data_IF_133078825300
#
_entry.id   IF_133078825300
#
_cell.length_a   1.000
_cell.length_b   1.000
_cell.length_c   1.000
_cell.angle_alpha   90.00
_cell.angle_beta   90.00
_cell.angle_gamma   90.00
#
_symmetry.space_group_name_H-M   'P 1'
#
loop_
_entity.id
_entity.type
_entity.pdbx_description
1 polymer ?
#
# COMPACT_ATOMS: atom_id res chain seq x y z
N UNK A 1 -20.65 0.90 5.36
CA UNK A 1 -19.63 1.03 5.58
C UNK A 1 -18.28 1.45 5.16
N UNK A 2 -17.73 2.39 5.62
CA UNK A 2 -16.96 3.48 5.11
C UNK A 2 -15.36 3.37 5.09
N UNK A 3 -14.95 3.22 4.17
CA UNK A 3 -13.75 2.83 3.79
C UNK A 3 -12.80 3.81 3.42
N UNK A 4 -11.87 4.50 3.51
CA UNK A 4 -10.75 5.31 2.86
C UNK A 4 -9.47 4.73 2.04
N UNK A 5 -9.37 5.46 1.11
CA UNK A 5 -8.95 5.05 0.55
C UNK A 5 -6.74 5.46 0.17
N UNK A 6 -5.59 5.25 0.56
CA UNK A 6 -4.66 6.45 0.51
C UNK A 6 -3.63 5.57 -0.13
N UNK A 7 -3.41 6.87 -1.33
CA UNK A 7 -2.33 6.39 -2.31
C UNK A 7 -1.10 7.06 -2.21
N UNK A 8 -0.13 6.25 -2.26
CA UNK A 8 0.95 7.30 -2.28
C UNK A 8 1.45 7.69 -3.47
N UNK A 9 1.93 8.75 -3.87
CA UNK A 9 1.86 9.82 -5.41
C UNK A 9 3.54 10.07 -5.04
N UNK A 10 4.04 9.71 -6.50
CA UNK A 10 4.98 10.16 -6.76
C UNK A 10 5.68 10.69 -8.15
N UNK A 11 5.39 11.65 -8.85
CA UNK A 11 5.52 11.79 -10.37
C UNK A 11 4.79 11.15 -11.20
N UNK A 12 3.30 10.44 -10.76
CA UNK A 12 2.45 9.87 -11.31
C UNK A 12 1.34 10.24 -11.87
N UNK A 13 1.55 11.56 -12.38
CA UNK A 13 0.36 12.29 -12.92
C UNK A 13 -0.50 12.29 -14.09
N UNK A 14 0.06 11.25 -15.12
CA UNK A 14 -0.12 10.62 -16.17
C UNK A 14 -0.59 9.28 -15.74
N UNK A 15 0.12 8.14 -14.62
CA UNK A 15 -0.78 7.01 -13.87
C UNK A 15 -2.00 7.54 -13.29
N UNK A 16 -2.08 8.43 -12.26
CA UNK A 16 -3.37 8.09 -11.42
C UNK A 16 -4.46 8.67 -11.75
N UNK A 17 -4.33 9.43 -12.93
CA UNK A 17 -5.57 9.62 -13.43
C UNK A 17 -6.69 8.77 -14.32
N UNK A 18 -5.69 7.93 -15.04
CA UNK A 18 -6.46 6.61 -15.62
C UNK A 18 -6.87 5.41 -14.59
N UNK A 19 -6.04 5.10 -12.97
CA UNK A 19 -6.40 4.68 -12.47
C UNK A 19 -7.69 4.73 -11.09
N UNK A 20 -7.69 6.16 -11.26
CA UNK A 20 -8.76 7.05 -10.38
C UNK A 20 -9.83 6.99 -11.62
N UNK A 21 -9.63 7.36 -12.97
CA UNK A 21 -11.07 7.25 -13.88
C UNK A 21 -12.09 5.90 -13.69
N UNK A 22 -10.95 4.79 -13.84
CA UNK A 22 -11.79 3.32 -13.81
C UNK A 22 -12.44 3.46 -12.24
N UNK A 23 -11.05 3.88 -11.04
CA UNK A 23 -11.87 3.18 -9.74
C UNK A 23 -13.70 3.91 -9.18
N UNK A 24 -12.98 5.20 -9.85
CA UNK A 24 -14.44 5.50 -9.39
C UNK A 24 -15.68 5.44 -9.46
N UNK A 25 -15.85 4.49 -10.56
CA UNK A 25 -17.02 4.43 -11.39
C UNK A 25 -17.83 3.35 -10.28
N UNK A 26 -16.91 2.56 -9.43
CA UNK A 26 -17.64 1.87 -8.40
C UNK A 26 -17.00 2.06 -7.31
N UNK A 27 -16.56 3.33 -6.61
CA UNK A 27 -16.06 3.96 -5.51
C UNK A 27 -17.71 4.43 -4.85
N UNK A 28 -17.43 4.16 -3.77
CA UNK A 28 -18.60 5.26 -3.03
C UNK A 28 -18.35 6.71 -3.31
N UNK A 29 -19.05 7.27 -3.39
CA UNK A 29 -18.48 8.99 -3.83
C UNK A 29 -18.15 9.50 -2.19
N UNK A 30 -18.91 9.19 -1.10
CA UNK A 30 -18.25 9.62 0.26
C UNK A 30 -17.39 9.26 0.80
N UNK A 31 -16.97 8.12 0.63
CA UNK A 31 -15.56 7.41 0.60
C UNK A 31 -14.59 8.03 0.42
N UNK A 32 -13.66 8.24 1.32
CA UNK A 32 -12.46 9.44 1.06
C UNK A 32 -11.79 8.82 0.69
N UNK A 33 -10.72 9.77 -0.69
CA UNK A 33 -9.42 9.31 -1.08
C UNK A 33 -8.27 9.81 -1.06
N UNK A 34 -7.42 9.66 -0.17
CA UNK A 34 -6.19 10.80 0.64
C UNK A 34 -4.58 10.20 -0.69
N UNK A 35 -4.50 11.46 -1.20
CA UNK A 35 -3.20 11.16 -1.79
C UNK A 35 -2.28 11.93 -1.39
N UNK A 36 -1.29 11.02 -1.05
CA UNK A 36 -0.35 11.36 -0.01
C UNK A 36 0.99 11.72 -1.51
N UNK A 37 1.11 12.65 -1.42
CA UNK A 37 1.97 13.38 -2.85
C UNK A 37 3.17 14.10 -2.35
N UNK A 38 4.52 13.31 -3.38
CA UNK A 38 5.76 13.75 -2.67
C UNK A 38 6.24 14.03 -4.24
N UNK A 39 5.95 14.52 -5.17
CA UNK A 39 5.79 14.42 -6.50
C UNK A 39 6.45 15.74 -6.38
N UNK A 40 7.34 16.15 -7.76
CA UNK A 40 7.81 18.02 -8.05
C UNK A 40 6.96 18.34 -8.49
N UNK A 41 6.91 19.79 -8.24
CA UNK A 41 5.73 20.46 -8.22
C UNK A 41 5.13 20.69 -9.69
N UNK A 42 5.64 20.75 -11.01
CA UNK A 42 5.00 20.15 -12.78
C UNK A 42 4.26 18.94 -11.87
N UNK A 43 4.37 18.31 -11.79
CA UNK A 43 3.78 17.10 -11.76
C UNK A 43 2.51 17.51 -10.04
N UNK A 44 2.47 17.87 -9.55
CA UNK A 44 1.99 18.21 -8.08
C UNK A 44 0.77 18.99 -8.67
N UNK A 45 1.16 20.22 -9.60
CA UNK A 45 0.06 20.88 -10.22
C UNK A 45 -0.78 20.39 -11.16
N UNK A 46 -0.19 18.92 -12.08
CA UNK A 46 -1.39 18.81 -12.78
C UNK A 46 -2.21 17.61 -12.70
N UNK A 47 -1.77 16.89 -11.27
CA UNK A 47 -2.01 16.40 -10.39
C UNK A 47 -3.25 17.33 -10.07
N UNK A 48 -3.05 17.83 -8.97
CA UNK A 48 -3.86 18.95 -8.51
C UNK A 48 -5.36 19.50 -9.53
N UNK A 49 -4.87 20.01 -10.39
CA UNK A 49 -6.39 20.46 -11.61
C UNK A 49 -6.85 18.85 -11.72
N UNK A 50 -6.59 18.10 -12.19
CA UNK A 50 -7.37 16.83 -12.74
C UNK A 50 -8.18 16.59 -11.06
N UNK A 51 -7.46 16.52 -9.87
CA UNK A 51 -8.42 16.08 -8.94
C UNK A 51 -9.27 17.02 -8.51
N UNK A 52 -9.07 18.64 -8.78
CA UNK A 52 -10.08 19.33 -8.40
C UNK A 52 -11.33 19.05 -9.25
N UNK A 53 -11.00 18.64 -10.04
CA UNK A 53 -12.18 17.86 -11.53
C UNK A 53 -13.20 17.10 -11.07
N UNK A 54 -12.80 16.04 -10.10
CA UNK A 54 -13.18 15.08 -9.56
C UNK A 54 -14.25 15.86 -8.49
N UNK A 55 -13.19 16.87 -7.39
CA UNK A 55 -14.08 17.27 -5.91
C UNK A 55 -15.32 17.50 -6.72
N UNK A 56 -15.06 18.41 -7.90
CA UNK A 56 -16.41 19.06 -8.36
C UNK A 56 -17.63 18.37 -9.32
N UNK A 57 -16.96 17.03 -9.43
CA UNK A 57 -18.07 15.78 -9.47
C UNK A 57 -18.69 15.35 -8.11
N UNK A 58 -18.42 15.72 -6.59
CA UNK A 58 -18.67 15.41 -5.66
C UNK A 58 -18.09 14.41 -4.86
N UNK A 59 -16.65 13.93 -5.61
CA UNK A 59 -16.17 13.03 -4.94
C UNK A 59 -15.10 13.22 -3.62
N UNK A 60 -15.20 12.59 -2.44
CA UNK A 60 -14.40 12.92 -1.48
C UNK A 60 -13.08 12.75 -1.51
N UNK A 61 -12.00 13.85 -2.43
CA UNK A 61 -10.25 13.90 -2.52
C UNK A 61 -9.81 14.56 -1.85
N UNK A 62 -8.56 13.86 -1.05
CA UNK A 62 -8.13 15.11 -0.18
C UNK A 62 -6.49 14.39 -0.48
N UNK A 63 -5.71 15.72 -0.66
CA UNK A 63 -4.14 15.67 -1.00
C UNK A 63 -3.53 16.14 0.37
N UNK A 64 -2.34 14.98 0.68
CA UNK A 64 -1.24 15.16 1.24
C UNK A 64 -0.31 15.52 0.89
N UNK A 65 0.16 16.91 0.96
CA UNK A 65 1.61 17.43 0.47
C UNK A 65 2.73 17.24 1.22
N UNK A 66 3.71 16.48 0.55
CA UNK A 66 4.92 16.34 1.20
C UNK A 66 6.17 17.26 0.59
N UNK A 67 7.10 18.02 1.47
CA UNK A 67 7.89 18.66 1.02
C UNK A 67 8.71 17.92 0.61
N UNK A 68 9.36 17.04 0.21
CA UNK A 68 10.51 16.24 -0.38
C UNK A 68 9.81 14.34 -0.86
N UNK A 69 10.34 14.02 -1.67
CA UNK A 69 10.57 12.75 -1.33
C UNK A 69 11.12 11.85 -0.51
N UNK A 70 9.64 11.86 0.60
CA UNK A 70 10.22 10.61 1.96
C UNK A 70 10.24 9.58 1.79
N UNK A 71 9.78 8.87 0.64
CA UNK A 71 9.61 7.16 0.20
C UNK A 71 7.80 6.79 0.94
N UNK A 72 7.56 5.75 -0.14
CA UNK A 72 6.61 5.28 0.22
C UNK A 72 6.01 5.06 1.75
N UNK A 73 6.58 4.58 2.34
CA UNK A 73 6.57 4.30 3.67
C UNK A 73 5.85 5.39 4.30
N UNK A 74 7.03 6.44 4.11
CA UNK A 74 6.32 7.47 5.07
C UNK A 74 5.29 8.30 4.73
N UNK A 75 5.42 8.61 3.44
CA UNK A 75 4.11 9.07 2.68
C UNK A 75 2.72 8.20 2.98
N UNK A 76 2.56 6.83 3.03
CA UNK A 76 1.45 6.49 3.64
C UNK A 76 1.35 6.49 4.96
N UNK A 77 2.04 6.16 5.90
CA UNK A 77 1.87 6.38 7.33
C UNK A 77 1.29 8.10 7.80
N UNK A 78 2.01 9.13 7.41
CA UNK A 78 1.46 10.58 6.85
C UNK A 78 -0.10 10.63 7.15
N UNK A 79 -0.36 9.79 5.91
CA UNK A 79 -1.90 9.62 5.38
C UNK A 79 -3.11 8.97 6.16
N UNK A 80 -2.32 7.89 6.62
CA UNK A 80 -3.08 7.01 7.43
C UNK A 80 -3.45 7.98 8.82
N UNK A 81 -2.62 8.54 9.64
CA UNK A 81 -2.31 9.40 10.26
C UNK A 81 -2.85 10.65 9.94
N UNK A 82 -3.68 11.02 9.64
CA UNK A 82 -4.27 12.14 9.01
C UNK A 82 -5.58 11.74 8.61
N UNK A 83 -6.04 10.27 8.37
CA UNK A 83 -7.08 9.86 8.23
C UNK A 83 -8.03 9.38 9.32
N UNK A 84 -6.67 9.16 10.79
CA UNK A 84 -7.04 8.70 12.05
C UNK A 84 -7.83 9.86 12.88
N UNK A 85 -7.30 10.95 12.34
CA UNK A 85 -6.83 12.18 12.69
C UNK A 85 -8.57 13.13 12.49
N UNK A 86 -8.98 12.77 10.94
CA UNK A 86 -9.84 14.12 10.81
C UNK A 86 -11.28 13.29 10.56
N UNK A 87 -11.28 11.55 10.28
CA UNK A 87 -12.06 10.77 9.70
C UNK A 87 -12.74 9.85 11.07
N UNK A 88 -13.21 10.10 11.96
CA UNK A 88 -13.54 9.29 13.46
C UNK A 88 -14.44 8.00 12.94
N UNK A 89 -15.06 7.86 11.69
CA UNK A 89 -15.93 6.75 11.95
C UNK A 89 -15.74 6.03 10.56
N UNK A 90 -14.47 5.61 9.95
CA UNK A 90 -14.60 4.28 9.00
C UNK A 90 -14.03 2.97 9.54
N UNK A 91 -14.29 1.81 8.75
CA UNK A 91 -14.24 0.58 8.99
C UNK A 91 -12.92 0.54 8.66
N UNK A 92 -12.59 0.71 7.70
CA UNK A 92 -11.32 -0.27 7.19
C UNK A 92 -10.67 1.42 6.11
N UNK A 93 -9.39 0.98 5.84
CA UNK A 93 -8.38 1.97 5.26
C UNK A 93 -7.73 0.83 4.13
N UNK A 94 -7.55 1.48 2.97
CA UNK A 94 -6.68 0.52 2.00
C UNK A 94 -5.90 1.65 0.90
N UNK A 95 -4.61 0.75 1.18
CA UNK A 95 -3.33 1.09 0.75
C UNK A 95 -3.59 1.09 -0.87
N UNK A 96 -3.03 1.66 -1.64
CA UNK A 96 -2.79 0.79 -3.19
C UNK A 96 -1.86 1.82 -3.91
N UNK A 97 -1.26 1.38 -4.64
CA UNK A 97 -0.10 2.24 -5.58
C UNK A 97 -0.87 3.16 -6.73
N UNK A 98 -0.02 3.73 -7.27
CA UNK A 98 -0.70 5.09 -7.88
C UNK A 98 -0.57 5.12 -9.34
N UNK A 99 0.56 4.06 -9.96
CA UNK A 99 1.08 3.28 -11.19
C UNK A 99 0.34 2.66 -12.07
N UNK A 100 -0.95 2.30 -11.09
CA UNK A 100 -1.71 1.14 -12.51
C UNK A 100 -1.33 -0.65 -11.74
N UNK A 101 -0.58 -0.67 -11.15
CA UNK A 101 0.32 -1.99 -11.07
C UNK A 101 -1.06 -2.79 -10.38
N UNK A 102 -1.91 -2.18 -9.30
CA UNK A 102 -2.89 -2.43 -8.79
C UNK A 102 -4.21 -2.38 -9.29
N UNK A 103 -4.82 -3.07 -10.02
CA UNK A 103 -6.48 -3.10 -10.47
C UNK A 103 -7.54 -2.41 -10.22
N UNK A 104 -8.32 -1.39 -10.29
CA UNK A 104 -9.24 -0.85 -9.69
C UNK A 104 -10.00 -1.85 -9.03
N UNK A 105 -10.53 -3.16 -9.89
CA UNK A 105 -10.95 -3.79 -9.24
C UNK A 105 -10.96 -4.71 -8.35
N UNK A 106 -9.82 -4.95 -7.96
CA UNK A 106 -8.68 -5.89 -6.68
C UNK A 106 -8.76 -5.02 -5.56
N UNK A 107 -9.00 -3.50 -5.64
CA UNK A 107 -9.20 -2.60 -4.70
C UNK A 107 -10.54 -2.62 -3.93
N UNK A 108 -11.43 -2.45 -5.33
CA UNK A 108 -13.19 -2.72 -5.04
C UNK A 108 -13.01 -4.07 -4.55
N UNK A 109 -13.02 -5.08 -4.78
CA UNK A 109 -12.73 -6.77 -4.19
C UNK A 109 -12.61 -6.37 -2.77
N UNK A 110 -11.64 -6.04 -2.50
CA UNK A 110 -10.75 -5.67 -1.14
C UNK A 110 -11.76 -4.72 -0.41
N UNK A 111 -12.05 -3.82 -0.59
CA UNK A 111 -12.85 -3.23 -0.34
C UNK A 111 -14.40 -3.96 0.05
N UNK A 112 -14.92 -4.57 -0.50
CA UNK A 112 -16.32 -5.42 -0.64
C UNK A 112 -16.09 -6.68 0.16
N UNK A 113 -14.57 -6.77 0.72
CA UNK A 113 -14.55 -8.23 0.96
C UNK A 113 -14.85 -8.57 2.56
N UNK A 114 -16.17 -9.35 2.91
CA UNK A 114 -17.16 -9.81 3.54
C UNK A 114 -16.52 -10.63 5.10
N UNK A 115 -15.07 -11.09 4.93
CA UNK A 115 -14.75 -11.85 6.40
C UNK A 115 -13.32 -10.67 6.76
N UNK A 116 -13.69 -10.86 7.96
CA UNK A 116 -13.11 -9.54 9.02
C UNK A 116 -11.81 -10.40 9.10
N UNK A 117 -10.98 -9.28 8.76
CA UNK A 117 -9.34 -9.27 9.45
C UNK A 117 -8.89 -7.90 9.91
N UNK A 118 -7.92 -7.92 10.78
CA UNK A 118 -7.52 -6.78 10.30
C UNK A 118 -6.32 -6.51 9.67
N UNK A 119 -5.70 -7.07 9.44
CA UNK A 119 -5.01 -6.87 7.98
C UNK A 119 -5.31 -7.92 6.55
N UNK A 120 -5.69 -7.36 5.33
CA UNK A 120 -5.92 -8.11 4.64
C UNK A 120 -4.50 -7.95 3.11
N UNK A 121 -3.99 -8.89 2.77
CA UNK A 121 -3.16 -8.66 1.74
C UNK A 121 -3.82 -8.60 0.48
N UNK A 122 -3.53 -8.15 -0.70
CA UNK A 122 -3.46 -8.44 -2.18
C UNK A 122 -2.23 -9.49 -2.50
N UNK A 123 -2.32 -10.78 -2.53
CA UNK A 123 -1.07 -11.42 -2.83
C UNK A 123 -1.41 -11.68 -4.53
N UNK A 124 0.12 -11.72 -4.54
CA UNK A 124 0.68 -12.12 -6.09
C UNK A 124 0.97 -13.80 -6.43
N UNK A 125 0.87 -14.31 -5.46
CA UNK A 125 0.86 -16.11 -5.43
C UNK A 125 -0.25 -16.98 -4.33
N UNK A 126 -1.56 -16.45 -4.31
CA UNK A 126 -2.26 -17.45 -4.31
C UNK A 126 -2.32 -18.05 -6.24
N UNK A 127 -3.46 -19.56 -5.71
CA UNK A 127 -3.49 -20.09 -6.75
C UNK A 127 -3.86 -19.02 -7.68
N UNK A 128 -4.66 -18.29 -7.38
CA UNK A 128 -6.24 -17.80 -8.63
C UNK A 128 -5.28 -16.20 -8.72
N UNK A 129 -4.48 -16.00 -8.59
CA UNK A 129 -3.17 -14.94 -8.38
C UNK A 129 -2.48 -14.98 -9.64
N UNK A 130 -2.25 -13.66 -10.51
CA UNK A 130 -1.39 -13.59 -12.05
C UNK A 130 -0.66 -12.22 -11.85
N UNK A 131 0.71 -12.79 -12.12
CA UNK A 131 1.43 -11.42 -12.40
C UNK A 131 1.76 -10.95 -13.68
N UNK A 132 1.34 -10.12 -14.07
CA UNK A 132 1.60 -9.44 -15.72
C UNK A 132 2.78 -8.68 -15.74
N UNK A 133 3.40 -8.73 -17.30
CA UNK A 133 4.85 -7.88 -17.80
C UNK A 133 6.01 -7.71 -16.85
N UNK A 134 5.93 -8.79 -15.96
CA UNK A 134 7.27 -9.39 -15.41
C UNK A 134 8.35 -10.19 -15.83
N UNK A 135 9.68 -10.01 -15.80
CA UNK A 135 10.37 -11.10 -16.30
C UNK A 135 10.44 -11.89 -15.34
N UNK A 136 11.40 -12.84 -15.86
CA UNK A 136 11.04 -14.41 -14.93
C UNK A 136 12.19 -14.11 -13.62
N UNK A 137 13.39 -13.73 -13.72
CA UNK A 137 14.49 -13.23 -12.87
C UNK A 137 13.73 -12.36 -11.82
N UNK A 138 12.88 -11.62 -12.33
CA UNK A 138 12.17 -10.66 -11.38
C UNK A 138 10.63 -11.26 -10.63
N UNK A 139 10.35 -12.28 -10.94
CA UNK A 139 9.26 -13.37 -10.72
C UNK A 139 9.41 -14.05 -9.34
N UNK A 140 11.00 -14.97 -10.06
CA UNK A 140 11.78 -15.48 -9.57
C UNK A 140 12.43 -15.00 -7.86
N UNK A 141 12.90 -13.81 -8.26
CA UNK A 141 13.17 -12.89 -7.13
C UNK A 141 12.39 -12.73 -5.66
N UNK A 142 11.28 -12.33 -6.46
CA UNK A 142 10.14 -12.01 -5.51
C UNK A 142 9.48 -13.26 -5.17
N UNK A 143 9.38 -13.86 -5.63
CA UNK A 143 9.06 -15.41 -4.75
C UNK A 143 9.75 -15.73 -4.08
N UNK A 144 11.21 -15.62 -4.24
CA UNK A 144 11.88 -16.34 -3.35
C UNK A 144 12.10 -15.51 -1.79
N UNK A 145 11.96 -13.86 -2.44
CA UNK A 145 11.96 -13.04 -0.97
C UNK A 145 10.56 -13.58 -0.27
N UNK A 146 9.55 -13.19 -1.01
CA UNK A 146 8.45 -14.13 -0.38
C UNK A 146 7.75 -15.55 0.22
N UNK A 147 9.04 -15.88 0.19
CA UNK A 147 9.00 -17.45 0.41
C UNK A 147 10.47 -17.58 2.26
N UNK A 148 11.28 -16.51 2.05
CA UNK A 148 11.97 -16.64 2.96
C UNK A 148 11.42 -15.34 4.06
N UNK A 149 11.11 -14.28 3.84
CA UNK A 149 10.86 -13.40 4.77
C UNK A 149 9.46 -13.72 5.41
N UNK A 150 8.47 -14.19 5.06
CA UNK A 150 7.71 -15.08 5.78
C UNK A 150 7.77 -16.02 7.21
N UNK A 151 8.71 -17.07 6.62
CA UNK A 151 9.17 -18.21 6.97
C UNK A 151 9.89 -17.66 8.28
N UNK A 152 11.09 -16.72 8.51
CA UNK A 152 12.04 -16.25 9.44
C UNK A 152 11.14 -15.00 10.16
N UNK A 153 10.35 -14.45 10.25
CA UNK A 153 9.18 -13.73 10.83
C UNK A 153 7.97 -14.65 11.15
N UNK A 154 8.37 -15.99 11.38
CA UNK A 154 6.97 -16.77 11.27
C UNK A 154 5.57 -16.38 11.12
N UNK A 155 5.55 -15.19 9.75
CA UNK A 155 3.88 -14.98 9.74
C UNK A 155 3.80 -16.02 8.69
N UNK A 156 2.26 -16.63 8.32
CA UNK A 156 1.84 -17.42 7.36
C UNK A 156 0.63 -16.66 6.28
N UNK A 157 1.42 -15.92 5.50
CA UNK A 157 1.45 -15.48 4.61
C UNK A 157 2.47 -15.69 3.32
N UNK A 158 1.68 -15.47 2.20
CA UNK A 158 2.68 -16.15 0.72
C UNK A 158 2.92 -14.69 -0.12
N UNK A 159 2.65 -13.53 0.51
CA UNK A 159 3.18 -12.28 -0.14
C UNK A 159 2.89 -11.30 0.81
N UNK A 160 4.05 -10.83 1.97
CA UNK A 160 4.70 -10.36 2.59
C UNK A 160 4.52 -8.62 2.05
N UNK A 161 5.39 -8.49 0.87
CA UNK A 161 5.76 -7.63 0.17
C UNK A 161 4.75 -6.88 -0.75
N UNK A 162 3.07 -7.29 -0.69
CA UNK A 162 2.76 -6.68 -2.03
C UNK A 162 2.26 -5.22 -1.14
N UNK A 163 1.92 -3.76 -1.96
CA UNK A 163 1.47 -2.85 -1.11
C UNK A 163 0.34 -2.78 -1.33
N UNK A 164 -0.85 -3.60 -1.67
CA UNK A 164 -1.96 -3.60 -1.75
C UNK A 164 -2.55 -4.02 -0.44
N UNK A 165 -3.06 -3.25 0.42
CA UNK A 165 -3.56 -3.96 2.01
C UNK A 165 -4.72 -3.23 2.41
N UNK A 166 -5.37 -3.98 2.65
CA UNK A 166 -6.90 -3.01 3.76
C UNK A 166 -6.01 -3.63 5.43
N UNK A 167 -6.71 -2.19 5.92
CA UNK A 167 -6.24 -2.33 7.41
C UNK A 167 -7.68 -2.45 7.94
N UNK A 168 -7.77 -2.91 9.29
CA UNK A 168 -9.19 -2.50 10.23
C UNK A 168 -8.55 -0.83 10.51
N UNK A 169 -10.00 -0.39 11.11
CA UNK A 169 -9.79 1.05 11.90
C UNK A 169 -8.68 0.67 12.93
N UNK A 170 -8.39 -0.72 13.57
CA UNK A 170 -7.68 -1.00 14.60
C UNK A 170 -6.30 -1.04 14.43
N UNK A 171 -6.35 -1.85 13.45
CA UNK A 171 -4.97 -2.18 12.35
C UNK A 171 -4.11 -0.83 12.08
N UNK A 172 -4.96 -0.03 11.25
CA UNK A 172 -4.32 1.28 11.06
C UNK A 172 -3.85 2.11 12.19
N UNK A 173 -4.87 2.33 13.13
CA UNK A 173 -4.25 2.85 14.83
C UNK A 173 -2.95 2.30 15.53
N UNK A 174 -2.87 1.02 15.81
CA UNK A 174 -1.59 0.21 15.82
C UNK A 174 -0.35 0.59 14.97
N UNK A 175 -0.43 0.09 13.52
CA UNK A 175 0.62 0.76 12.68
C UNK A 175 1.13 1.95 12.93
N UNK A 176 -0.32 3.33 12.66
CA UNK A 176 0.43 4.74 12.97
C UNK A 176 0.79 4.95 14.38
N UNK A 177 0.53 4.19 15.16
CA UNK A 177 1.17 4.52 16.58
C UNK A 177 2.62 3.85 17.08
N UNK A 178 2.81 2.78 15.48
CA UNK A 178 4.15 2.02 15.73
C UNK A 178 5.68 3.26 14.49
N UNK A 179 6.54 3.44 15.92
CA UNK A 179 7.87 4.02 14.72
C UNK A 179 8.54 3.00 13.77
N UNK A 180 8.34 3.21 12.58
CA UNK A 180 9.01 2.03 11.53
C UNK A 180 10.70 2.09 12.13
N UNK A 181 11.21 1.49 11.96
CA UNK A 181 12.56 0.72 11.94
C UNK A 181 13.04 1.24 10.87
N UNK A 182 12.71 1.49 9.16
CA UNK A 182 12.57 0.69 8.10
C UNK A 182 12.44 1.94 7.34
N UNK A 183 12.72 2.23 6.31
CA UNK A 183 12.13 2.77 4.76
C UNK A 183 12.14 1.73 3.73
N UNK A 184 11.57 2.49 2.71
CA UNK A 184 11.38 1.33 1.10
C UNK A 184 10.26 0.18 1.19
N UNK A 185 10.84 -0.82 0.65
CA UNK A 185 9.41 -1.65 0.71
C UNK A 185 9.53 -2.53 1.89
N UNK A 186 10.19 -2.74 2.84
CA UNK A 186 10.52 -3.51 4.22
C UNK A 186 9.79 -3.11 5.10
N UNK A 187 9.18 -2.24 5.39
CA UNK A 187 8.17 -1.40 5.98
C UNK A 187 6.93 -2.02 5.99
N UNK A 188 6.67 -3.01 5.22
CA UNK A 188 5.35 -3.72 4.65
C UNK A 188 5.33 -4.80 5.80
N UNK A 189 6.65 -5.23 5.81
CA UNK A 189 6.58 -6.74 5.91
C UNK A 189 7.13 -6.37 7.39
N UNK A 190 7.56 -5.08 8.34
CA UNK A 190 7.42 -4.90 9.56
C UNK A 190 6.68 -4.25 10.21
N UNK A 191 5.80 -3.56 9.55
CA UNK A 191 3.86 -3.68 9.95
C UNK A 191 3.26 -5.48 9.95
N UNK A 192 3.27 -6.11 8.94
CA UNK A 192 3.03 -7.42 9.08
C UNK A 192 3.48 -7.67 10.11
N UNK A 193 4.44 -7.84 10.42
CA UNK A 193 5.48 -8.26 11.95
C UNK A 193 4.56 -7.56 12.92
N UNK A 194 4.85 -6.11 13.19
CA UNK A 194 3.81 -6.00 14.48
C UNK A 194 2.74 -6.23 14.79
N UNK A 195 1.57 -6.16 13.32
CA UNK A 195 -0.02 -6.83 13.79
C UNK A 195 0.18 -7.91 13.98
N UNK A 196 1.13 -9.19 13.29
CA UNK A 196 1.14 -10.41 14.41
C UNK A 196 1.63 -10.23 15.75
N UNK A 197 2.49 -9.61 15.75
CA UNK A 197 2.78 -9.91 17.80
C UNK A 197 1.60 -9.12 18.51
N UNK A 198 1.14 -8.21 17.84
CA UNK A 198 -0.27 -7.89 18.52
C UNK A 198 -1.41 -8.89 18.49
N UNK A 199 -0.99 -9.82 17.82
CA UNK A 199 -2.62 -11.19 17.68
C UNK A 199 -3.12 -10.65 17.32
N UNK A 200 -3.11 -9.74 15.72
CA UNK A 200 -4.50 -9.48 15.23
C UNK A 200 -4.30 -10.40 14.04
N UNK A 201 -5.22 -10.89 13.07
CA UNK A 201 -5.82 -11.51 12.35
C UNK A 201 -5.63 -10.92 11.21
N UNK A 202 -4.73 -11.78 10.58
CA UNK A 202 -3.84 -11.44 9.10
C UNK A 202 -4.79 -12.63 7.91
N UNK A 203 -5.13 -12.07 6.82
CA UNK A 203 -5.36 -12.61 5.87
C UNK A 203 -4.66 -12.36 4.04
N UNK A 204 -5.54 -12.76 3.35
CA UNK A 204 -4.60 -12.87 2.01
C UNK A 204 -5.90 -13.26 0.68
N UNK A 205 -6.25 -12.66 -0.06
CA UNK A 205 -6.47 -12.57 -1.13
C UNK A 205 -5.93 -12.86 -2.17
N UNK A 206 -6.33 -13.00 -3.37
CA UNK A 206 -5.91 -13.17 -4.97
C UNK A 206 -5.94 -12.05 -5.45
N UNK A 207 -5.12 -11.70 -6.05
CA UNK A 207 -4.75 -10.38 -6.94
C UNK A 207 -4.31 -10.68 -8.31
N UNK A 208 -4.48 -9.56 -9.29
CA UNK A 208 -3.92 -9.49 -10.48
C UNK A 208 -2.96 -8.36 -10.29
N UNK A 209 -1.72 -8.62 -10.52
CA UNK A 209 -1.09 -7.51 -10.62
C UNK A 209 -0.22 -6.82 -12.15
N UNK A 210 -0.78 -5.98 -12.29
CA UNK A 210 -0.20 -5.78 -14.09
C UNK A 210 0.61 -5.00 -13.98
N UNK A 211 1.63 -4.73 -15.18
CA UNK A 211 2.66 -3.59 -15.43
C UNK A 211 2.30 -2.16 -15.30
N UNK A 212 3.19 -1.47 -14.98
CA UNK A 212 2.80 0.06 -14.28
C UNK A 212 2.07 0.55 -16.05
N UNK A 213 1.57 1.71 -15.60
CA UNK A 213 1.10 2.36 -17.05
C UNK A 213 1.48 3.31 -17.97
N UNK A 214 3.00 3.69 -16.86
CA UNK A 214 3.75 4.94 -17.71
C UNK A 214 5.50 4.90 -16.49
N UNK A 215 5.91 5.18 -16.91
CA UNK A 215 7.66 5.31 -16.20
C UNK A 215 8.26 3.61 -16.00
N UNK A 216 9.04 4.32 -15.43
CA UNK A 216 10.00 2.79 -15.40
C UNK A 216 10.20 2.53 -13.69
N UNK A 217 10.67 1.03 -13.17
CA UNK A 217 10.86 0.60 -12.09
C UNK A 217 11.63 1.24 -11.51
N UNK A 218 11.65 1.78 -10.49
CA UNK A 218 12.77 3.43 -9.75
C UNK A 218 13.21 2.03 -8.44
N UNK A 219 12.67 0.96 -8.52
CA UNK A 219 13.80 -0.30 -7.74
C UNK A 219 15.07 -0.21 -7.66
N UNK A 220 15.87 0.24 -7.17
CA UNK A 220 17.34 -0.35 -7.64
C UNK A 220 18.10 -1.29 -6.67
N UNK A 221 19.25 -1.88 -7.26
CA UNK A 221 19.87 -2.99 -6.86
C UNK A 221 20.01 -2.43 -5.52
N UNK A 222 20.67 -1.37 -4.77
CA UNK A 222 20.53 -0.38 -3.56
C UNK A 222 19.31 -0.71 -2.49
N UNK A 223 17.85 -0.78 -3.49
CA UNK A 223 17.06 -0.87 -3.06
C UNK A 223 16.92 -2.19 -1.90
N UNK A 224 17.28 -3.24 -2.67
CA UNK A 224 17.12 -4.55 -2.62
C UNK A 224 18.42 -4.95 -1.86
N UNK A 225 19.10 -4.13 -1.37
CA UNK A 225 20.13 -4.23 -0.07
C UNK A 225 19.89 -3.70 0.81
N UNK A 226 19.45 -3.00 0.34
CA UNK A 226 18.95 -2.08 1.95
C UNK A 226 17.44 -2.89 2.56
N UNK A 227 16.86 -3.29 1.49
CA UNK A 227 15.67 -4.30 2.11
C UNK A 227 16.21 -5.32 2.59
N UNK A 228 17.22 -6.74 2.50
CA UNK A 228 17.83 -7.25 2.91
C UNK A 228 18.55 -6.98 4.68
N UNK A 229 18.98 -5.79 4.62
CA UNK A 229 19.53 -5.26 6.16
C UNK A 229 18.74 -4.70 6.81
N UNK A 230 17.45 -4.45 6.32
CA UNK A 230 15.99 -3.82 6.70
C UNK A 230 15.67 -5.40 7.40
N UNK A 231 15.28 -6.32 6.59
CA UNK A 231 14.95 -7.82 7.48
C UNK A 231 16.01 -7.96 8.42
N UNK A 232 17.60 -8.52 8.72
CA UNK A 232 18.16 -8.44 9.26
C UNK A 232 17.82 -7.76 10.51
N UNK A 233 17.85 -6.25 10.25
CA UNK A 233 17.63 -5.33 11.58
C UNK A 233 16.65 -5.84 12.32
N UNK A 234 15.24 -6.07 11.34
CA UNK A 234 13.74 -6.24 12.22
C UNK A 234 13.66 -7.70 12.74
N UNK A 235 15.05 -8.84 12.27
CA UNK A 235 14.99 -9.79 13.10
C UNK A 235 15.76 -10.25 14.41
N UNK A 236 17.02 -8.90 14.20
CA UNK A 236 17.30 -8.95 15.64
C UNK A 236 17.03 -8.17 16.79
N UNK A 237 15.99 -7.30 16.35
CA UNK A 237 15.54 -6.76 17.00
C UNK A 237 14.40 -7.38 17.81
N UNK A 238 13.54 -8.01 16.69
CA UNK A 238 12.72 -9.37 17.04
C UNK A 238 13.21 -10.10 18.52
N UNK A 239 14.26 -10.58 18.33
CA UNK A 239 14.93 -11.68 19.01
C UNK A 239 15.67 -11.06 20.27
N UNK A 240 15.74 -9.67 20.39
CA UNK A 240 16.45 -9.20 21.87
C UNK A 240 15.06 -8.66 22.30
N UNK A 241 14.04 -8.47 21.61
CA UNK A 241 12.77 -8.12 22.49
C UNK A 241 11.84 -9.34 23.30
N UNK A 242 12.37 -10.62 23.40
CA UNK A 242 11.79 -11.63 23.76
C UNK A 242 12.24 -11.60 25.40
#
# INVERSE_FOLDING_TARGET
MTTILVIPCYNEHESLPVFLGELIRNWNVEDPILIADDSNESSHKQLCDYLESLRQQGHNIGVIRGSTKRGRGAAVNEAMKFALSNFRNFDYLIEADADGSHRPYDVIFMRDYQKESDLLIGSRYLKDSRIMGWSLSRRAMSKFLNFIIPKVLSIRVSDITNGLRRYSHRAATEVCSYTSLTSGFVYLSEQALYIKKKKMKIMEVPIVFMPRLYGSSTVTLRDLVSSLLGIIKIITISISRK
#
